data_IF_948748767133
#
_entry.id   IF_948748767133
#
_cell.length_a   1.000
_cell.length_b   1.000
_cell.length_c   1.000
_cell.angle_alpha   90.00
_cell.angle_beta   90.00
_cell.angle_gamma   90.00
#
_symmetry.space_group_name_H-M   'P 1'
#
loop_
_entity.id
_entity.type
_entity.pdbx_description
1 polymer ?
#
# COMPACT_ATOMS: atom_id res chain seq x y z
N UNK A 1 -0.36 16.06 20.29
CA UNK A 1 1.30 16.54 21.19
C UNK A 1 2.42 15.86 19.88
N UNK A 2 2.74 17.01 19.99
CA UNK A 2 3.85 16.67 18.72
C UNK A 2 4.93 16.04 18.96
N UNK A 3 5.54 15.35 18.24
CA UNK A 3 6.45 14.49 17.90
C UNK A 3 7.90 14.73 18.31
N UNK A 4 7.62 15.58 17.36
CA UNK A 4 9.36 16.13 17.48
C UNK A 4 9.94 17.49 18.53
N UNK A 5 8.57 17.55 19.22
CA UNK A 5 9.16 18.20 21.03
C UNK A 5 9.77 17.55 22.01
N UNK A 6 10.09 16.13 22.07
CA UNK A 6 10.87 15.23 22.38
C UNK A 6 11.91 15.30 22.10
N UNK A 7 12.46 16.05 21.30
CA UNK A 7 13.99 15.64 20.88
C UNK A 7 14.64 16.92 21.24
N UNK A 8 15.23 17.06 22.70
CA UNK A 8 15.52 17.46 23.20
C UNK A 8 16.99 18.10 22.36
N UNK A 9 17.84 19.22 23.08
CA UNK A 9 18.62 20.36 22.28
C UNK A 9 19.98 19.33 21.61
N UNK A 10 20.05 18.04 21.89
CA UNK A 10 20.99 17.09 21.04
C UNK A 10 20.56 16.40 19.90
N UNK A 11 20.47 17.19 18.61
CA UNK A 11 20.28 17.51 17.51
C UNK A 11 21.25 16.72 16.80
N UNK A 12 21.73 15.34 17.05
CA UNK A 12 22.81 14.56 16.63
C UNK A 12 22.34 13.63 15.39
N UNK A 13 22.14 13.61 14.27
CA UNK A 13 21.64 13.21 13.16
C UNK A 13 19.82 13.08 12.88
N UNK A 14 19.37 13.42 12.13
CA UNK A 14 18.12 12.95 11.77
C UNK A 14 18.23 11.25 11.43
N UNK A 15 17.24 10.53 11.41
CA UNK A 15 16.96 9.14 11.25
C UNK A 15 17.67 9.18 9.39
N UNK A 16 18.35 8.46 9.03
CA UNK A 16 18.65 7.96 7.27
C UNK A 16 17.78 7.85 6.61
N UNK A 17 16.43 7.47 7.13
CA UNK A 17 15.35 7.41 6.28
C UNK A 17 14.17 9.04 5.70
N UNK A 18 15.00 9.91 6.99
CA UNK A 18 14.31 10.81 6.27
C UNK A 18 15.28 11.74 5.42
N UNK A 19 16.27 11.48 6.00
CA UNK A 19 17.63 11.89 5.33
C UNK A 19 17.40 11.56 3.54
N UNK A 20 17.20 10.42 3.44
CA UNK A 20 17.09 9.83 2.20
C UNK A 20 15.74 10.57 1.50
N UNK A 21 14.73 11.02 1.99
CA UNK A 21 13.58 11.19 1.09
C UNK A 21 13.92 12.74 0.84
N UNK A 22 14.65 13.39 1.64
CA UNK A 22 15.05 14.63 1.47
C UNK A 22 15.86 15.09 0.38
N UNK A 23 16.38 14.25 0.39
CA UNK A 23 17.68 14.36 -0.93
C UNK A 23 17.03 13.77 -2.16
N UNK A 24 15.28 12.76 -2.24
CA UNK A 24 15.08 12.40 -3.25
C UNK A 24 14.61 13.22 -3.89
N UNK A 25 13.53 14.17 -2.95
CA UNK A 25 13.12 15.31 -3.04
C UNK A 25 14.21 16.59 -3.40
N UNK A 26 14.84 16.73 -3.43
CA UNK A 26 16.22 17.77 -4.27
C UNK A 26 16.29 17.02 -5.82
N UNK A 27 15.90 15.98 -5.88
CA UNK A 27 16.73 15.45 -7.53
C UNK A 27 15.45 15.50 -7.86
N UNK A 28 14.46 15.22 -7.64
CA UNK A 28 13.20 15.15 -8.24
C UNK A 28 12.57 16.93 -8.31
N UNK A 29 13.34 17.89 -8.10
CA UNK A 29 12.64 19.69 -8.06
C UNK A 29 12.47 19.62 -8.94
N UNK A 30 13.08 19.56 -10.03
CA UNK A 30 13.15 20.36 -11.75
C UNK A 30 12.75 19.37 -12.63
N UNK A 31 12.75 18.16 -12.51
CA UNK A 31 11.93 16.74 -13.01
C UNK A 31 10.85 16.65 -13.56
N UNK A 32 10.52 16.90 -14.99
CA UNK A 32 9.25 16.49 -15.19
C UNK A 32 8.96 14.98 -15.43
N UNK A 33 7.69 14.62 -15.26
CA UNK A 33 8.06 12.97 -15.47
C UNK A 33 7.13 12.62 -16.49
N UNK A 34 7.28 11.81 -17.45
CA UNK A 34 7.19 11.22 -18.77
C UNK A 34 6.92 10.13 -19.04
N UNK A 35 7.31 9.31 -17.78
CA UNK A 35 7.03 7.51 -17.44
C UNK A 35 5.93 6.65 -17.56
N UNK A 36 4.99 7.14 -17.64
CA UNK A 36 3.77 6.98 -17.16
C UNK A 36 3.10 5.43 -17.16
N UNK A 37 3.80 4.99 -18.70
CA UNK A 37 4.11 3.94 -19.13
C UNK A 37 4.62 2.81 -18.09
N UNK A 38 5.85 2.67 -17.68
CA UNK A 38 6.21 2.20 -16.84
C UNK A 38 5.56 2.22 -15.26
N UNK A 39 5.46 3.28 -14.61
CA UNK A 39 4.57 3.29 -13.36
C UNK A 39 4.06 4.67 -13.53
N UNK A 40 3.31 4.35 -12.72
CA UNK A 40 2.11 5.83 -12.23
C UNK A 40 2.37 6.08 -10.68
N UNK A 41 2.63 7.40 -10.30
CA UNK A 41 3.00 7.65 -8.81
C UNK A 41 1.51 7.28 -8.29
N UNK A 42 1.97 7.01 -7.42
CA UNK A 42 0.89 6.22 -6.16
C UNK A 42 0.06 7.71 -5.06
N UNK A 43 -1.64 7.39 -6.16
CA UNK A 43 -2.75 8.41 -5.69
C UNK A 43 -2.75 8.52 -3.81
N UNK A 44 -2.68 9.44 -3.26
CA UNK A 44 -2.86 10.02 -2.08
C UNK A 44 -3.79 8.86 -0.93
N UNK A 45 -5.15 8.95 -1.99
CA UNK A 45 -5.98 8.13 -0.40
C UNK A 45 -5.77 6.89 -0.80
N UNK A 46 -4.32 5.91 -2.00
CA UNK A 46 -4.15 4.84 -1.57
C UNK A 46 -3.34 4.64 -0.94
N UNK A 47 -2.06 5.36 -0.92
CA UNK A 47 -0.96 5.58 0.26
C UNK A 47 -1.90 5.51 1.59
N UNK A 48 -2.36 6.14 1.91
CA UNK A 48 -3.39 6.55 3.09
C UNK A 48 -4.09 4.99 3.31
N UNK A 49 -5.23 4.78 2.39
CA UNK A 49 -5.61 3.42 2.49
C UNK A 49 -4.34 1.90 2.83
N UNK A 50 -3.52 1.63 2.53
CA UNK A 50 -2.08 0.98 2.23
C UNK A 50 -1.72 1.11 3.80
N UNK A 51 -1.52 2.28 4.13
CA UNK A 51 -0.93 2.50 5.61
C UNK A 51 -2.26 2.61 7.00
N UNK A 52 -3.87 2.37 6.38
CA UNK A 52 -4.05 2.23 7.07
C UNK A 52 -4.60 0.37 7.60
N UNK A 53 -3.79 -0.23 5.93
CA UNK A 53 -4.07 -1.90 6.05
C UNK A 53 -3.14 -2.49 7.10
N UNK A 54 -1.89 -1.60 6.91
CA UNK A 54 -0.49 -2.56 7.00
C UNK A 54 -0.83 -2.82 8.29
N UNK A 55 -1.76 -1.82 9.06
CA UNK A 55 -1.49 -2.05 11.04
C UNK A 55 -2.05 -3.13 11.34
N UNK A 56 -2.95 -4.02 9.96
CA UNK A 56 -3.74 -4.85 10.64
C UNK A 56 -2.91 -6.52 10.51
N UNK A 57 -2.52 -6.94 11.74
CA UNK A 57 -1.70 -8.36 11.61
C UNK A 57 -2.57 -9.56 11.28
N UNK A 58 -3.58 -9.49 12.28
CA UNK A 58 -4.06 -10.84 12.15
C UNK A 58 -4.40 -11.56 10.53
N UNK A 59 -4.18 -12.67 10.63
CA UNK A 59 -4.72 -13.82 9.69
C UNK A 59 -5.81 -13.85 9.49
N UNK A 60 -6.33 -13.42 7.85
CA UNK A 60 -7.66 -13.49 7.46
C UNK A 60 -8.15 -14.70 7.31
N UNK A 61 -7.36 -15.83 7.24
CA UNK A 61 -8.01 -17.59 7.46
C UNK A 61 -7.98 -17.87 8.60
N UNK A 62 -7.86 -17.09 9.37
CA UNK A 62 -8.22 -17.68 10.81
C UNK A 62 -9.71 -17.04 12.03
N UNK A 63 -9.96 -18.04 12.67
CA UNK A 63 -11.68 -17.55 13.20
C UNK A 63 -11.92 -16.18 14.16
N UNK A 64 -11.24 -15.91 14.43
CA UNK A 64 -11.00 -14.95 15.78
C UNK A 64 -11.63 -13.51 15.55
N UNK A 65 -12.06 -12.40 15.93
CA UNK A 65 -12.57 -11.62 15.21
C UNK A 65 -11.92 -10.34 14.67
N UNK A 66 -10.50 -10.31 15.46
CA UNK A 66 -10.06 -9.49 14.24
C UNK A 66 -9.54 -10.62 12.75
N UNK A 67 -9.60 -11.57 13.07
CA UNK A 67 -9.22 -12.14 11.44
C UNK A 67 -10.74 -11.88 10.76
N UNK A 68 -11.46 -12.76 11.05
CA UNK A 68 -13.02 -12.33 10.67
C UNK A 68 -13.53 -10.69 9.72
N UNK A 69 -12.97 -9.33 10.52
CA UNK A 69 -12.56 -8.53 10.09
C UNK A 69 -11.43 -8.50 9.08
N UNK A 70 -10.48 -8.59 9.24
CA UNK A 70 -9.33 -8.72 8.37
C UNK A 70 -10.24 -9.60 6.69
N UNK A 71 -10.52 -10.62 6.69
CA UNK A 71 -11.06 -11.34 6.21
C UNK A 71 -12.54 -10.58 5.29
N UNK A 72 -13.12 -9.70 5.84
CA UNK A 72 -14.14 -8.80 5.21
C UNK A 72 -14.07 -7.60 4.27
N UNK A 73 -13.19 -7.31 4.85
CA UNK A 73 -11.91 -6.24 4.36
C UNK A 73 -11.65 -6.34 2.68
N UNK A 74 -11.08 -7.52 2.66
CA UNK A 74 -10.38 -8.33 1.38
C UNK A 74 -11.69 -8.68 0.74
N UNK A 75 -12.74 -8.81 1.07
CA UNK A 75 -13.79 -9.45 0.07
C UNK A 75 -14.34 -8.14 -0.27
N UNK A 76 -14.15 -6.99 0.48
CA UNK A 76 -15.23 -6.01 -0.18
C UNK A 76 -14.70 -5.07 -1.00
N UNK A 77 -12.53 -5.21 -0.70
CA UNK A 77 -11.74 -4.91 -1.82
C UNK A 77 -12.16 -5.72 -3.42
N UNK A 78 -12.43 -7.04 -3.27
CA UNK A 78 -12.75 -7.79 -4.48
C UNK A 78 -14.28 -7.28 -5.02
N UNK A 79 -14.66 -7.20 -4.24
CA UNK A 79 -16.30 -7.01 -4.40
C UNK A 79 -16.45 -5.46 -5.12
N UNK A 80 -15.30 -4.73 -4.87
CA UNK A 80 -15.49 -3.34 -5.07
C UNK A 80 -14.31 -3.34 -6.59
N UNK A 81 -14.13 -4.00 -6.68
CA UNK A 81 -12.72 -4.49 -7.80
C UNK A 81 -14.07 -5.07 -9.23
N UNK A 82 -14.69 -5.96 -8.55
CA UNK A 82 -15.33 -7.24 -9.56
C UNK A 82 -16.45 -5.95 -10.29
N UNK A 83 -17.13 -4.99 -9.18
CA UNK A 83 -18.28 -4.10 -9.75
C UNK A 83 -17.50 -2.92 -10.85
N UNK A 84 -16.24 -2.80 -10.78
CA UNK A 84 -15.66 -1.88 -11.67
C UNK A 84 -15.51 -2.39 -13.04
N UNK A 85 -15.30 -3.82 -13.05
CA UNK A 85 -14.95 -4.79 -14.48
C UNK A 85 -16.40 -5.45 -14.85
N UNK A 86 -17.34 -5.09 -13.98
CA UNK A 86 -19.01 -5.28 -14.59
C UNK A 86 -18.57 -7.08 -14.02
N UNK A 87 -17.92 -8.05 -12.96
CA UNK A 87 -17.67 -9.03 -13.72
C UNK A 87 -18.14 -9.44 -12.05
N UNK A 88 -18.34 -11.25 -11.73
CA UNK A 88 -18.70 -11.70 -10.04
C UNK A 88 -16.98 -11.58 -9.11
N UNK A 89 -17.39 -11.34 -8.39
CA UNK A 89 -16.19 -11.72 -7.24
C UNK A 89 -15.59 -12.70 -6.94
N UNK A 90 -15.83 -13.39 -7.49
CA UNK A 90 -15.08 -14.84 -7.52
C UNK A 90 -14.53 -15.45 -8.73
N UNK A 91 -14.50 -14.63 -9.81
CA UNK A 91 -13.43 -14.35 -10.97
C UNK A 91 -12.24 -13.59 -10.63
N UNK A 92 -12.03 -13.16 -9.86
CA UNK A 92 -11.01 -12.53 -9.21
C UNK A 92 -10.09 -13.12 -8.72
N UNK A 93 -9.10 -13.43 -8.80
CA UNK A 93 -7.54 -13.86 -8.16
C UNK A 93 -6.82 -13.15 -7.74
N UNK A 94 -6.32 -12.77 -6.30
CA UNK A 94 -5.24 -11.60 -6.04
C UNK A 94 -3.74 -12.37 -6.05
N UNK A 95 -3.14 -11.82 -6.86
CA UNK A 95 -1.45 -12.61 -7.20
C UNK A 95 -0.72 -10.97 -6.76
N UNK A 96 0.65 -11.79 -6.85
CA UNK A 96 1.68 -10.37 -6.09
C UNK A 96 1.92 -9.69 -6.97
N UNK A 97 1.87 -10.08 -8.88
CA UNK A 97 2.27 -8.87 -9.91
C UNK A 97 1.51 -9.59 -10.88
N UNK A 98 1.23 -8.82 -12.60
CA UNK A 98 0.39 -9.46 -13.22
C UNK A 98 1.55 -10.19 -13.83
N UNK A 99 2.98 -10.56 -13.58
CA UNK A 99 4.13 -11.01 -14.35
C UNK A 99 4.25 -12.63 -13.49
N UNK A 100 3.48 -12.85 -12.74
CA UNK A 100 3.13 -13.94 -11.91
C UNK A 100 2.45 -15.12 -12.73
N UNK A 101 3.53 -16.49 -12.39
CA UNK A 101 2.78 -17.51 -13.53
C UNK A 101 1.77 -17.91 -12.28
N UNK A 102 1.42 -17.86 -11.07
CA UNK A 102 0.48 -18.07 -10.47
C UNK A 102 -0.81 -18.19 -10.05
N UNK A 103 -1.46 -17.21 -11.62
CA UNK A 103 -2.57 -17.55 -12.09
C UNK A 103 -3.45 -18.85 -12.79
N UNK A 104 -1.58 -19.20 -13.41
CA UNK A 104 -1.86 -20.69 -14.57
C UNK A 104 -2.39 -21.60 -14.30
N UNK A 105 -2.01 -22.45 -13.01
CA UNK A 105 -2.67 -22.98 -11.89
C UNK A 105 -4.31 -23.55 -11.54
N UNK A 106 -4.62 -21.97 -11.56
CA UNK A 106 -6.21 -21.86 -11.52
C UNK A 106 -6.92 -21.65 -12.29
N UNK A 107 -6.79 -22.05 -13.66
CA UNK A 107 -7.55 -21.62 -15.35
C UNK A 107 -7.44 -23.10 -15.82
#
# INVERSE_FOLDING_TARGET
>A
MDIFKFLGKNAKKLPEAVVAKEELKKVQKHRLYFDHAAITPIDPAVEKKMYEASVLFANPSSLYAEAVENKRRITESRKTIASFFNIQSDEIIFCLLYTSDAADDLL
#
